data_IF_569554516165
#
_entry.id   IF_569554516165
#
_cell.length_a   1.000
_cell.length_b   1.000
_cell.length_c   1.000
_cell.angle_alpha   90.00
_cell.angle_beta   90.00
_cell.angle_gamma   90.00
#
_symmetry.space_group_name_H-M   'P 1'
#
loop_
_entity.id
_entity.type
_entity.pdbx_description
1 polymer ?
#
# COMPACT_ATOMS: atom_id res chain seq x y z
N UNK A 1 -20.12 -12.98 30.42
CA UNK A 1 -19.91 -11.62 29.68
C UNK A 1 -20.23 -11.62 28.62
N UNK A 2 -21.09 -10.58 27.95
CA UNK A 2 -21.20 -10.60 26.24
C UNK A 2 -19.31 -9.94 25.74
N UNK A 3 -18.96 -10.98 25.74
CA UNK A 3 -17.56 -10.90 24.29
C UNK A 3 -17.82 -10.41 22.94
N UNK A 4 -18.22 -9.30 23.21
CA UNK A 4 -18.04 -8.60 21.56
C UNK A 4 -16.84 -8.79 20.84
N UNK A 5 -16.85 -9.67 19.99
CA UNK A 5 -15.69 -9.54 19.17
C UNK A 5 -14.86 -8.53 18.63
N UNK A 6 -13.78 -8.44 18.02
CA UNK A 6 -13.27 -7.18 17.71
C UNK A 6 -13.99 -6.73 16.69
N UNK A 7 -14.17 -5.05 16.95
CA UNK A 7 -14.72 -4.18 15.38
C UNK A 7 -14.17 -4.68 14.41
N UNK A 8 -14.14 -5.17 13.32
CA UNK A 8 -13.74 -5.40 12.40
C UNK A 8 -13.84 -4.49 11.09
N UNK A 9 -12.69 -3.97 10.43
CA UNK A 9 -12.33 -2.90 9.53
C UNK A 9 -11.91 -3.46 7.88
N UNK A 10 -12.84 -3.32 6.97
CA UNK A 10 -12.54 -3.70 5.70
C UNK A 10 -12.21 -2.63 5.16
N UNK A 11 -10.74 -3.36 4.64
CA UNK A 11 -9.69 -2.06 3.24
C UNK A 11 -9.63 -2.60 2.25
N UNK A 12 -10.08 -2.12 1.03
CA UNK A 12 -9.58 -2.08 -0.09
C UNK A 12 -8.32 -1.96 -0.06
N UNK A 13 -7.47 -1.94 -0.64
CA UNK A 13 -6.37 -1.18 -1.08
C UNK A 13 -5.52 -1.08 -2.27
N UNK A 14 -4.64 -0.23 -2.74
CA UNK A 14 -4.12 -0.87 -4.12
C UNK A 14 -2.71 -0.12 -3.68
N UNK A 15 -1.82 -0.58 -4.31
CA UNK A 15 -0.03 -0.50 -3.78
C UNK A 15 0.51 0.63 -4.73
N UNK A 16 -0.38 0.89 -5.67
CA UNK A 16 0.24 2.27 -6.70
C UNK A 16 -0.78 3.16 -5.80
N UNK A 17 -1.48 3.35 -5.48
CA UNK A 17 -2.59 4.21 -5.05
C UNK A 17 -1.63 5.38 -3.61
N UNK A 18 -1.34 6.37 -3.81
CA UNK A 18 -0.96 7.42 -3.11
C UNK A 18 -1.62 7.56 -1.42
N UNK A 19 -3.14 7.32 -1.74
CA UNK A 19 -4.34 7.65 -0.80
C UNK A 19 -4.13 6.79 0.30
N UNK A 20 -3.68 5.10 -0.23
CA UNK A 20 -3.75 3.98 0.21
C UNK A 20 -2.48 4.11 1.22
N UNK A 21 -1.42 4.40 0.48
CA UNK A 21 -0.20 4.66 1.63
C UNK A 21 -0.34 5.68 2.41
N UNK A 22 -1.03 6.70 2.25
CA UNK A 22 -1.31 7.43 3.30
C UNK A 22 -2.37 7.45 4.36
N UNK A 23 -3.22 6.68 3.54
CA UNK A 23 -3.93 6.30 4.85
C UNK A 23 -3.52 4.87 6.10
N UNK A 24 -2.33 4.18 5.36
CA UNK A 24 -1.50 3.45 6.46
C UNK A 24 -0.94 3.61 7.67
N UNK A 25 -0.63 5.08 7.54
CA UNK A 25 -0.22 5.61 8.93
C UNK A 25 -1.32 6.05 9.95
N UNK A 26 -2.73 6.63 9.74
CA UNK A 26 -3.71 6.61 10.64
C UNK A 26 -4.16 5.40 10.95
N UNK A 27 -4.25 4.00 9.74
CA UNK A 27 -4.68 2.95 10.48
C UNK A 27 -3.71 2.12 11.04
N UNK A 28 -2.02 2.41 11.06
CA UNK A 28 -1.29 2.10 12.40
C UNK A 28 -1.20 2.90 13.51
N UNK A 29 -1.88 4.00 13.71
CA UNK A 29 -2.26 4.38 14.58
C UNK A 29 -3.59 3.97 15.57
N UNK A 30 -4.83 3.94 14.42
CA UNK A 30 -5.72 3.34 15.09
C UNK A 30 -4.98 1.69 16.08
N UNK A 31 -4.64 1.31 15.14
CA UNK A 31 -4.37 -0.45 15.70
C UNK A 31 -3.26 0.05 17.19
N UNK A 32 -2.37 0.79 16.96
CA UNK A 32 -1.76 0.88 18.27
C UNK A 32 -3.17 1.64 19.39
N UNK A 33 -3.66 2.33 19.01
CA UNK A 33 -4.78 2.86 20.42
C UNK A 33 -5.45 1.71 20.80
N UNK A 34 -6.01 1.54 19.84
CA UNK A 34 -7.46 0.08 20.31
C UNK A 34 -6.62 -1.20 20.28
N UNK A 35 -5.26 -1.69 19.92
CA UNK A 35 -4.73 -2.83 19.98
C UNK A 35 -5.99 -3.92 19.34
N UNK A 36 -6.22 -5.16 20.13
CA UNK A 36 -6.94 -6.17 19.75
C UNK A 36 -8.20 -6.23 19.95
N UNK A 37 -8.44 -4.69 20.22
CA UNK A 37 -10.45 -4.48 19.86
C UNK A 37 -10.41 -3.92 18.46
N UNK A 38 -9.36 -4.07 17.14
CA UNK A 38 -9.54 -3.64 15.78
C UNK A 38 -9.16 -4.51 15.49
N UNK A 39 -9.91 -5.47 14.01
CA UNK A 39 -9.49 -6.23 13.36
C UNK A 39 -9.43 -5.31 11.90
N UNK A 40 -8.49 -5.40 11.36
CA UNK A 40 -8.63 -4.92 9.73
C UNK A 40 -8.20 -5.84 9.01
N UNK A 41 -9.46 -6.11 8.26
CA UNK A 41 -9.09 -7.05 6.93
C UNK A 41 -8.85 -6.49 5.78
N UNK A 42 -7.70 -6.57 5.32
CA UNK A 42 -7.56 -6.28 3.51
C UNK A 42 -7.47 -7.09 2.34
N UNK A 43 -8.12 -6.36 2.04
CA UNK A 43 -8.41 -6.32 0.48
C UNK A 43 -8.04 -6.06 -0.58
N UNK A 44 -7.75 -6.72 -1.73
CA UNK A 44 -6.85 -6.34 -2.93
C UNK A 44 -8.25 -5.46 -3.59
N UNK A 45 -7.68 -4.36 -4.10
CA UNK A 45 -7.99 -3.48 -4.97
C UNK A 45 -6.99 -2.96 -6.07
N UNK A 46 -7.28 -3.64 -7.36
CA UNK A 46 -6.74 -2.54 -9.05
C UNK A 46 -8.20 -1.89 -8.99
N UNK A 47 -6.71 -0.77 -8.98
CA UNK A 47 -6.96 0.83 -9.32
C UNK A 47 -7.56 0.61 -11.01
N UNK A 48 -6.34 0.09 -11.99
CA UNK A 48 -6.15 -0.13 -13.08
C UNK A 48 -6.03 -1.66 -13.29
N UNK A 49 -7.62 -2.26 -13.55
CA UNK A 49 -6.67 -3.57 -14.08
C UNK A 49 -6.58 -3.66 -15.58
N UNK A 50 -6.84 -4.97 -16.40
CA UNK A 50 -6.28 -4.66 -17.56
C UNK A 50 -7.78 -5.47 -18.03
N UNK A 51 -8.37 -3.94 -19.00
CA UNK A 51 -7.54 -3.96 -20.20
C UNK A 51 -7.30 -2.65 -19.80
N UNK A 52 -7.64 -1.78 -19.11
CA UNK A 52 -7.65 -0.18 -18.57
C UNK A 52 -6.26 0.34 -19.09
N UNK A 53 -5.94 1.59 -19.29
CA UNK A 53 -4.79 2.06 -19.95
C UNK A 53 -4.08 2.43 -18.43
N UNK A 54 -2.77 1.69 -18.41
CA UNK A 54 -1.67 2.57 -17.38
C UNK A 54 -1.56 4.11 -17.53
N UNK A 55 -1.61 4.92 -16.52
CA UNK A 55 -0.61 5.98 -16.13
C UNK A 55 0.27 6.46 -17.03
N UNK A 56 0.47 7.38 -17.59
CA UNK A 56 1.27 8.14 -18.68
C UNK A 56 2.19 8.82 -17.04
N UNK A 57 3.46 8.17 -16.57
CA UNK A 57 4.27 8.98 -15.29
C UNK A 57 4.39 10.43 -15.57
N UNK A 58 4.45 10.77 -17.01
CA UNK A 58 4.60 11.88 -17.58
C UNK A 58 4.01 13.00 -17.68
N UNK A 59 2.47 12.53 -17.15
CA UNK A 59 1.54 13.46 -17.56
C UNK A 59 0.71 14.77 -16.53
N UNK A 60 0.73 15.63 -16.88
CA UNK A 60 0.84 17.21 -15.89
C UNK A 60 0.29 17.15 -14.96
N UNK A 61 -1.29 16.54 -15.22
CA UNK A 61 -2.08 16.58 -14.09
C UNK A 61 -2.15 15.48 -12.75
N UNK A 62 -0.62 13.99 -13.11
CA UNK A 62 -0.39 13.65 -12.19
C UNK A 62 0.68 14.71 -11.13
N UNK A 63 1.27 15.26 -11.89
CA UNK A 63 2.26 16.53 -11.27
C UNK A 63 1.30 17.41 -10.49
N UNK A 64 0.09 17.75 -10.89
CA UNK A 64 -0.76 18.50 -10.07
C UNK A 64 -1.05 18.10 -8.99
N UNK A 65 -1.91 16.93 -9.31
CA UNK A 65 -2.73 16.00 -8.02
C UNK A 65 -1.40 15.94 -6.82
N UNK A 66 -0.45 15.49 -7.23
CA UNK A 66 0.33 14.68 -5.60
C UNK A 66 1.37 16.72 -5.51
N UNK A 67 1.63 17.67 -5.88
CA UNK A 67 1.70 18.93 -5.75
C UNK A 67 0.69 19.29 -4.78
N UNK A 68 -0.75 19.26 -5.12
CA UNK A 68 -1.59 19.79 -4.71
C UNK A 68 -2.59 18.98 -3.37
N UNK A 69 -2.31 17.89 -3.22
CA UNK A 69 -2.81 16.61 -2.71
C UNK A 69 -2.01 15.79 -2.21
N UNK A 70 -1.55 15.17 -2.63
CA UNK A 70 -0.64 13.69 -1.90
C UNK A 70 0.92 14.69 -1.30
N UNK A 71 1.07 15.45 -1.53
CA UNK A 71 2.43 16.05 -0.90
C UNK A 71 1.86 16.77 0.30
N UNK A 72 0.91 17.67 0.57
CA UNK A 72 0.87 18.15 1.79
C UNK A 72 0.05 17.46 2.75
N UNK A 73 -0.59 16.04 2.03
CA UNK A 73 -1.14 15.45 3.23
C UNK A 73 -0.07 14.60 3.82
N UNK A 74 0.73 14.20 2.70
CA UNK A 74 1.71 13.16 3.24
C UNK A 74 3.06 13.95 4.68
N UNK A 75 2.93 15.46 4.26
CA UNK A 75 3.74 16.28 5.29
C UNK A 75 2.34 16.08 6.59
N UNK A 76 1.30 16.80 6.69
CA UNK A 76 0.97 16.58 7.83
C UNK A 76 0.52 15.03 8.08
N UNK A 77 0.40 13.70 7.79
CA UNK A 77 0.75 12.95 8.32
C UNK A 77 1.91 12.19 8.68
N UNK A 78 2.92 12.95 8.29
CA UNK A 78 4.50 12.46 9.02
C UNK A 78 4.85 11.23 7.95
N UNK A 79 4.31 11.17 6.62
CA UNK A 79 4.58 10.45 6.10
C UNK A 79 5.90 10.94 4.97
N UNK A 80 6.88 9.94 4.64
CA UNK A 80 7.86 10.53 3.65
C UNK A 80 7.13 9.78 2.04
N UNK A 81 7.18 10.62 1.45
CA UNK A 81 6.68 9.97 -0.11
C UNK A 81 7.30 10.89 -1.33
N UNK A 82 7.48 10.23 -2.59
CA UNK A 82 7.96 10.53 -3.53
C UNK A 82 7.47 10.02 -4.80
N UNK A 83 7.31 11.06 -5.07
CA UNK A 83 6.28 10.93 -6.50
C UNK A 83 7.22 9.26 -7.63
N UNK A 84 6.39 8.60 -7.51
CA UNK A 84 7.48 7.41 -8.66
C UNK A 84 7.50 7.81 -9.65
N UNK A 85 8.64 7.20 -10.63
CA UNK A 85 8.91 8.08 -11.86
C UNK A 85 8.29 6.70 -12.71
N UNK A 86 7.51 5.79 -12.17
CA UNK A 86 6.74 4.29 -12.89
C UNK A 86 5.36 4.31 -12.33
N UNK A 87 4.69 3.82 -13.42
CA UNK A 87 3.15 3.65 -12.74
C UNK A 87 2.75 1.99 -13.44
N UNK A 88 3.23 0.77 -12.78
CA UNK A 88 3.14 -0.21 -12.80
C UNK A 88 2.10 -0.74 -12.91
N UNK A 89 1.14 -2.43 -13.37
CA UNK A 89 0.21 -3.00 -12.87
C UNK A 89 0.67 -3.54 -11.34
N UNK A 90 -0.46 -3.44 -10.73
CA UNK A 90 -0.59 -3.53 -9.11
C UNK A 90 -0.74 -5.10 -8.98
N UNK A 91 -1.52 -5.65 -10.05
CA UNK A 91 -1.96 -7.22 -10.06
C UNK A 91 -0.71 -8.24 -8.70
N UNK A 92 0.63 -8.23 -9.81
CA UNK A 92 1.58 -8.94 -8.95
C UNK A 92 2.17 -8.72 -7.62
N UNK A 93 2.07 -7.90 -7.14
CA UNK A 93 2.14 -7.15 -5.98
C UNK A 93 0.84 -7.74 -4.73
N UNK A 94 -0.17 -7.30 -5.54
CA UNK A 94 -1.69 -7.82 -4.36
C UNK A 94 -1.51 -9.20 -4.53
N UNK A 95 -1.17 -10.13 -5.43
CA UNK A 95 -1.00 -11.55 -5.21
C UNK A 95 0.42 -11.69 -4.42
N UNK A 96 1.40 -11.10 -4.31
CA UNK A 96 2.31 -11.51 -3.78
C UNK A 96 2.19 -11.00 -2.42
N UNK A 97 1.33 -9.84 -1.63
CA UNK A 97 0.71 -9.84 -0.62
C UNK A 97 -0.21 -10.78 0.07
N UNK A 98 -0.70 -11.52 -0.69
CA UNK A 98 -1.88 -12.46 -0.69
C UNK A 98 -0.87 -14.03 -0.33
N UNK A 99 0.34 -13.94 -0.82
CA UNK A 99 0.84 -14.92 -0.81
C UNK A 99 1.74 -15.11 1.12
N UNK A 100 2.25 -13.34 0.65
CA UNK A 100 2.34 -13.34 2.21
C UNK A 100 1.96 -13.26 3.39
N UNK A 101 0.40 -13.31 3.02
CA UNK A 101 -0.72 -13.85 4.05
C UNK A 101 -0.59 -15.27 4.60
N UNK A 102 -0.46 -16.03 3.65
CA UNK A 102 -0.89 -17.25 4.23
C UNK A 102 0.68 -18.47 4.77
N UNK A 103 2.05 -17.21 4.52
CA UNK A 103 2.96 -17.37 5.03
C UNK A 103 3.21 -16.92 6.33
N UNK A 104 2.34 -15.75 6.87
CA UNK A 104 2.17 -15.38 8.63
C UNK A 104 3.12 -14.30 8.12
N UNK A 105 3.75 -13.41 7.12
CA UNK A 105 4.06 -12.31 6.99
C UNK A 105 3.64 -11.12 6.29
N UNK A 106 2.76 -11.04 6.17
CA UNK A 106 1.36 -10.22 5.27
C UNK A 106 1.96 -8.71 6.02
N UNK A 107 2.27 -8.39 7.19
CA UNK A 107 2.46 -6.67 7.81
C UNK A 107 3.89 -6.37 7.45
N UNK A 108 5.00 -7.08 7.17
CA UNK A 108 5.83 -7.21 6.92
C UNK A 108 6.04 -6.59 5.47
N UNK A 109 5.15 -7.16 4.93
CA UNK A 109 5.20 -7.10 3.10
C UNK A 109 4.65 -6.10 2.93
N UNK A 110 3.15 -6.05 3.36
CA UNK A 110 2.24 -4.95 2.82
C UNK A 110 3.10 -3.26 3.71
N UNK A 111 3.87 -3.15 4.69
CA UNK A 111 4.45 -1.87 4.75
C UNK A 111 5.45 -2.01 3.75
N UNK A 112 6.58 -3.11 3.73
CA UNK A 112 7.37 -3.07 2.86
C UNK A 112 7.65 -2.66 1.11
N UNK A 113 6.37 -3.25 0.61
CA UNK A 113 5.69 -2.99 -0.59
C UNK A 113 5.17 -1.28 -0.97
N UNK A 114 4.65 -0.71 -0.30
CA UNK A 114 4.44 0.64 -0.10
C UNK A 114 5.46 1.53 -0.10
N UNK A 115 6.39 1.06 1.02
CA UNK A 115 7.92 1.82 1.14
C UNK A 115 8.71 1.66 -0.23
N UNK A 116 8.56 0.64 -0.60
CA UNK A 116 9.70 0.23 -2.05
C UNK A 116 8.99 0.99 -3.34
N UNK A 117 7.73 1.13 -3.66
CA UNK A 117 7.15 2.44 -4.48
C UNK A 117 6.92 3.83 -4.03
N UNK A 118 7.20 3.65 -2.73
CA UNK A 118 6.34 4.98 -2.69
C UNK A 118 7.73 6.23 -2.12
N UNK A 119 8.70 5.48 -1.05
CA UNK A 119 10.08 6.10 -0.51
C UNK A 119 11.17 5.66 -1.17
N UNK A 120 11.48 4.24 -2.11
CA UNK A 120 12.66 4.21 -2.88
C UNK A 120 12.55 4.11 -4.15
N UNK A 121 11.18 4.45 -4.62
CA UNK A 121 10.79 4.17 -6.15
C UNK A 121 10.91 3.46 -7.15
N UNK A 122 11.25 2.09 -6.68
CA UNK A 122 10.93 0.77 -7.23
C UNK A 122 9.75 0.59 -8.00
N UNK A 123 9.94 -0.40 -8.89
CA UNK A 123 9.03 -0.94 -9.73
C UNK A 123 8.30 -2.59 -9.16
N UNK A 124 7.50 -2.00 -8.67
CA UNK A 124 6.10 -3.11 -7.50
C UNK A 124 5.81 -4.01 -9.05
N UNK A 125 5.26 -3.54 -9.84
CA UNK A 125 5.43 -4.39 -11.24
C UNK A 125 5.92 -5.76 -11.41
N UNK A 126 7.45 -5.69 -11.10
CA UNK A 126 8.17 -6.44 -11.45
C UNK A 126 8.87 -7.63 -10.82
N UNK A 127 9.21 -9.20 -11.01
CA UNK A 127 8.98 -9.89 -10.59
C UNK A 127 10.48 -10.08 -9.26
N UNK A 128 11.43 -9.48 -10.09
CA UNK A 128 13.12 -9.46 -8.98
C UNK A 128 12.61 -8.39 -7.97
N UNK A 129 11.67 -7.33 -8.17
CA UNK A 129 11.18 -6.40 -7.18
C UNK A 129 10.26 -7.70 -6.28
N UNK A 130 9.54 -8.00 -6.37
CA UNK A 130 8.78 -8.88 -5.37
C UNK A 130 9.78 -9.51 -4.82
N UNK A 131 10.83 -10.11 -5.56
CA UNK A 131 11.25 -11.27 -5.10
C UNK A 131 12.30 -10.91 -3.89
N UNK A 132 13.18 -9.58 -3.79
CA UNK A 132 13.69 -9.12 -3.13
C UNK A 132 12.84 -8.71 -1.80
N UNK A 133 11.56 -8.08 -1.88
CA UNK A 133 10.48 -7.42 -0.76
C UNK A 133 10.52 -8.69 -0.28
N UNK A 134 9.98 -9.91 -1.16
CA UNK A 134 9.75 -11.71 0.06
C UNK A 134 11.10 -11.91 0.71
N UNK A 135 12.04 -12.08 0.36
CA UNK A 135 13.25 -12.13 0.82
C UNK A 135 13.87 -11.49 2.26
N UNK A 136 13.48 -10.20 2.08
CA UNK A 136 13.68 -9.14 3.09
C UNK A 136 12.65 -9.00 4.73
N UNK A 137 11.35 -9.28 4.00
CA UNK A 137 10.76 -9.66 4.74
C UNK A 137 10.00 -11.23 5.64
N UNK A 138 10.80 -11.81 5.10
CA UNK A 138 10.73 -13.77 5.51
C UNK A 138 9.91 -14.33 4.66
N UNK A 139 10.06 -13.96 3.82
CA UNK A 139 9.44 -15.12 2.99
C UNK A 139 10.22 -16.02 1.96
#
# INVERSE_FOLDING_TARGET
MNTVGPLKIDVWSDYVCPFCYLQLAVLEQLQQTYGERLEFNWHAFELRPDPLALLDPSADYLRETWSRSVLPMADRRQVTMKMPSVQPRSRKVLEAAAFARNAGSFEAFHKEAYRAFFEKGLDIGETHTLLELAATTGL
#
